data_IF_163042781244
#
_entry.id   IF_163042781244
#
_cell.length_a   1.000
_cell.length_b   1.000
_cell.length_c   1.000
_cell.angle_alpha   90.00
_cell.angle_beta   90.00
_cell.angle_gamma   90.00
#
_symmetry.space_group_name_H-M   'P 1'
#
loop_
_entity.id
_entity.type
_entity.pdbx_description
1 polymer ?
#
# COMPACT_ATOMS: atom_id res chain seq x y z
N UNK A 1 26.31 18.90 -10.95
CA UNK A 1 26.27 17.98 -9.72
C UNK A 1 25.70 18.90 -8.61
N UNK A 2 24.16 19.38 -8.25
CA UNK A 2 23.88 20.30 -7.41
C UNK A 2 23.85 19.36 -6.04
N UNK A 3 23.76 18.51 -5.70
CA UNK A 3 23.87 17.59 -4.41
C UNK A 3 25.07 16.36 -4.39
N UNK A 4 26.17 17.09 -5.15
CA UNK A 4 27.47 15.92 -4.92
C UNK A 4 26.95 14.45 -4.97
N UNK A 5 26.30 13.91 -5.44
CA UNK A 5 25.92 12.53 -6.13
C UNK A 5 26.23 12.44 -7.50
N UNK A 6 26.68 11.36 -7.98
CA UNK A 6 27.23 10.63 -8.98
C UNK A 6 26.83 9.21 -9.12
N UNK A 7 26.19 8.62 -10.30
CA UNK A 7 25.77 7.35 -10.46
C UNK A 7 27.24 7.07 -11.18
N UNK A 8 28.08 6.03 -10.65
CA UNK A 8 29.12 5.04 -11.90
C UNK A 8 28.13 3.87 -12.28
N UNK A 9 28.91 3.85 -13.49
CA UNK A 9 27.79 2.11 -14.33
C UNK A 9 29.31 1.53 -14.23
N UNK A 10 29.19 0.48 -13.82
CA UNK A 10 30.09 -1.03 -13.50
C UNK A 10 29.95 -1.98 -14.05
N UNK A 11 29.87 -2.79 -15.14
CA UNK A 11 29.26 -4.01 -15.62
C UNK A 11 27.38 -4.12 -15.53
N UNK A 12 27.25 -3.01 -15.99
CA UNK A 12 25.56 -2.33 -16.35
C UNK A 12 24.77 -2.50 -14.86
N UNK A 13 25.76 -2.27 -13.69
CA UNK A 13 25.81 -2.22 -12.33
C UNK A 13 25.70 -0.91 -12.12
N UNK A 14 24.71 0.03 -11.79
CA UNK A 14 24.70 1.69 -11.28
C UNK A 14 25.35 1.97 -9.48
N UNK A 15 26.47 2.29 -9.08
CA UNK A 15 26.60 2.84 -8.02
C UNK A 15 26.79 4.35 -7.76
N UNK A 16 26.13 4.74 -6.77
CA UNK A 16 25.69 6.00 -6.34
C UNK A 16 26.99 6.45 -5.47
N UNK A 17 28.11 7.02 -5.83
CA UNK A 17 29.31 7.78 -5.20
C UNK A 17 28.70 9.41 -4.71
N UNK A 18 29.00 9.68 -3.39
CA UNK A 18 28.63 10.99 -2.52
C UNK A 18 29.66 11.42 -1.79
N UNK A 19 29.46 12.59 -2.29
CA UNK A 19 30.27 13.54 -1.13
C UNK A 19 29.69 13.41 0.64
N UNK A 20 30.05 13.37 1.57
CA UNK A 20 29.56 13.56 2.94
C UNK A 20 28.98 15.10 2.78
N UNK A 21 28.00 15.37 3.21
CA UNK A 21 27.23 16.91 3.57
C UNK A 21 26.65 17.15 4.70
N UNK A 22 26.77 17.64 4.99
CA UNK A 22 25.56 18.79 6.35
C UNK A 22 24.04 19.30 5.08
N UNK A 23 23.48 18.71 5.92
CA UNK A 23 21.93 19.38 5.19
C UNK A 23 21.74 21.19 6.27
N UNK A 24 21.43 22.05 5.37
CA UNK A 24 21.17 23.15 5.87
C UNK A 24 19.78 23.05 6.39
N UNK A 25 19.28 24.56 7.06
CA UNK A 25 17.80 24.94 7.38
C UNK A 25 17.00 24.24 5.85
N UNK A 26 15.99 23.37 6.12
CA UNK A 26 14.33 23.31 5.46
C UNK A 26 13.71 24.36 5.54
N UNK A 27 13.27 24.63 3.95
CA UNK A 27 12.12 25.81 4.24
C UNK A 27 10.82 24.92 3.66
N UNK A 28 10.59 23.61 2.77
CA UNK A 28 9.93 23.42 2.60
C UNK A 28 9.52 21.59 2.95
N UNK A 29 10.02 21.52 3.90
CA UNK A 29 10.27 19.69 4.41
C UNK A 29 10.24 18.69 3.68
N UNK A 30 11.40 19.13 2.81
CA UNK A 30 12.52 18.66 1.69
C UNK A 30 13.45 18.98 1.49
N UNK A 31 13.94 20.27 0.65
CA UNK A 31 15.06 20.45 0.23
C UNK A 31 15.80 21.65 1.51
N UNK A 32 16.86 21.10 1.69
CA UNK A 32 17.90 21.75 2.48
C UNK A 32 17.86 23.18 1.43
N UNK A 33 18.31 24.15 2.12
CA UNK A 33 18.25 25.52 1.60
C UNK A 33 19.62 25.83 1.20
N UNK A 34 20.68 25.35 1.53
CA UNK A 34 22.00 25.40 1.42
C UNK A 34 22.46 23.69 2.11
N UNK A 35 23.80 22.92 0.99
CA UNK A 35 23.80 22.16 1.24
C UNK A 35 25.57 22.42 1.51
N UNK A 36 26.09 21.93 2.84
CA UNK A 36 27.80 22.11 3.22
C UNK A 36 28.67 20.84 2.96
N UNK A 37 29.27 20.30 2.03
CA UNK A 37 30.62 19.60 2.73
C UNK A 37 31.03 19.29 2.99
N UNK A 38 31.22 18.12 3.71
CA UNK A 38 31.89 17.81 5.08
C UNK A 38 32.86 16.77 4.74
N UNK A 39 33.77 16.72 5.35
CA UNK A 39 35.06 14.90 5.69
C UNK A 39 34.71 14.83 7.02
N UNK A 40 33.76 14.94 8.01
CA UNK A 40 33.16 14.19 8.87
C UNK A 40 32.20 13.52 8.59
N UNK A 41 32.19 12.19 8.66
CA UNK A 41 31.43 10.71 8.53
C UNK A 41 30.28 10.94 9.37
N UNK A 42 30.31 11.40 10.55
CA UNK A 42 29.40 11.58 11.79
C UNK A 42 28.47 12.74 11.40
N UNK A 43 28.77 13.76 10.71
CA UNK A 43 27.66 14.85 10.29
C UNK A 43 27.12 14.09 9.09
N UNK A 44 27.27 13.26 8.37
CA UNK A 44 26.65 12.78 7.04
C UNK A 44 25.84 11.41 7.74
N UNK A 45 26.22 10.87 8.66
CA UNK A 45 25.19 9.61 8.72
C UNK A 45 24.07 10.00 9.78
N UNK A 46 24.39 11.72 10.43
CA UNK A 46 23.60 12.07 11.56
C UNK A 46 21.92 13.02 10.64
N UNK A 47 22.19 13.11 9.21
CA UNK A 47 21.07 13.80 9.06
C UNK A 47 19.99 12.57 7.93
N UNK A 48 20.74 11.12 8.21
CA UNK A 48 19.99 10.29 7.90
C UNK A 48 18.35 9.64 8.75
N UNK A 49 17.66 9.04 8.09
CA UNK A 49 16.56 8.94 8.48
C UNK A 49 16.30 7.94 9.81
N UNK A 50 16.95 6.92 9.27
CA UNK A 50 17.05 5.42 10.89
C UNK A 50 18.46 5.00 10.79
N UNK A 51 18.45 4.49 12.06
CA UNK A 51 20.05 4.60 12.85
C UNK A 51 20.58 2.63 11.92
N UNK A 52 19.34 1.93 11.22
CA UNK A 52 20.16 1.06 10.49
C UNK A 52 20.45 0.95 9.16
N UNK A 53 20.29 2.54 8.89
CA UNK A 53 20.42 2.98 7.18
C UNK A 53 21.91 4.06 7.91
N UNK A 54 21.95 4.32 8.91
CA UNK A 54 23.18 5.65 9.35
C UNK A 54 24.46 4.51 9.20
N UNK A 55 24.82 3.67 9.23
CA UNK A 55 26.45 2.77 9.46
C UNK A 55 26.70 3.40 8.05
N UNK A 56 28.38 3.05 8.19
CA UNK A 56 29.01 3.02 7.31
C UNK A 56 30.14 1.70 7.50
N UNK A 57 30.78 1.57 6.14
CA UNK A 57 31.65 0.79 5.98
C UNK A 57 33.00 1.02 5.08
N UNK A 58 34.00 0.16 5.79
CA UNK A 58 35.17 0.77 4.95
C UNK A 58 36.23 -0.65 5.82
N UNK A 59 37.08 -1.03 4.45
CA UNK A 59 38.17 -2.29 4.50
C UNK A 59 39.06 -2.23 5.95
N UNK A 60 39.43 -0.77 6.36
CA UNK A 60 40.22 -0.57 7.44
C UNK A 60 39.85 -0.54 8.73
N UNK A 61 38.81 0.28 9.02
CA UNK A 61 38.06 0.29 9.74
C UNK A 61 36.84 -0.76 10.39
N UNK A 62 36.41 -1.11 8.80
CA UNK A 62 35.05 -2.37 9.25
C UNK A 62 34.19 -1.28 9.57
N UNK A 63 32.92 -1.93 10.07
CA UNK A 63 31.62 -1.25 10.49
C UNK A 63 31.86 -0.06 11.04
N UNK A 64 31.68 0.85 10.92
CA UNK A 64 31.29 2.17 11.68
C UNK A 64 29.99 2.41 11.99
N UNK A 65 29.66 2.05 12.69
CA UNK A 65 28.46 2.13 13.80
C UNK A 65 28.04 3.61 15.01
N UNK A 66 28.26 4.77 14.69
CA UNK A 66 28.15 5.77 15.74
C UNK A 66 26.53 6.13 16.31
N UNK A 67 25.45 5.54 15.67
CA UNK A 67 24.42 5.83 16.21
C UNK A 67 23.44 4.35 16.62
N UNK A 68 23.62 3.57 16.60
CA UNK A 68 23.43 1.79 17.33
C UNK A 68 22.54 1.43 16.50
N UNK A 69 22.84 1.21 14.96
CA UNK A 69 22.31 0.78 14.11
C UNK A 69 22.28 -0.75 13.96
N UNK A 70 23.59 -1.40 14.43
CA UNK A 70 23.80 -2.87 14.56
C UNK A 70 22.85 -3.47 15.81
N UNK A 71 22.85 -2.91 16.62
CA UNK A 71 22.03 -2.69 17.61
C UNK A 71 20.41 -3.45 17.56
N UNK A 72 20.02 -2.11 16.45
CA UNK A 72 18.89 -1.77 16.31
C UNK A 72 18.11 -2.91 15.14
N UNK A 73 19.01 -3.19 14.49
CA UNK A 73 18.69 -4.70 13.45
C UNK A 73 18.62 -5.87 14.30
N UNK A 74 19.53 -6.12 15.23
CA UNK A 74 19.73 -7.51 16.03
C UNK A 74 18.31 -6.96 16.71
N UNK A 75 17.87 -6.25 17.77
CA UNK A 75 16.31 -6.21 17.59
C UNK A 75 15.23 -5.81 16.98
N UNK A 76 15.84 -5.84 16.04
CA UNK A 76 14.56 -5.53 14.42
C UNK A 76 13.27 -4.21 14.74
N UNK A 77 14.45 -3.40 15.51
CA UNK A 77 13.64 -2.04 15.59
C UNK A 77 13.86 -0.73 14.47
N UNK A 78 13.03 -0.49 14.38
CA UNK A 78 12.67 1.29 13.62
C UNK A 78 13.40 2.62 14.16
N UNK A 79 14.51 2.65 14.45
CA UNK A 79 14.47 4.23 15.52
C UNK A 79 15.35 4.91 14.34
N UNK A 80 14.35 6.28 15.04
CA UNK A 80 14.74 8.04 14.16
C UNK A 80 16.35 7.92 14.77
N UNK A 81 17.47 8.36 13.54
CA UNK A 81 18.90 9.03 14.48
C UNK A 81 19.04 10.11 14.81
N UNK A 82 19.06 10.38 16.08
CA UNK A 82 19.38 11.42 16.95
C UNK A 82 17.65 12.09 17.25
N UNK A 83 17.29 13.39 17.25
CA UNK A 83 16.11 13.47 17.61
C UNK A 83 14.65 13.53 16.55
N UNK A 84 13.73 12.41 16.85
CA UNK A 84 12.73 12.11 15.60
C UNK A 84 12.24 13.30 14.97
N UNK A 85 11.87 14.36 16.25
CA UNK A 85 10.96 15.35 15.64
C UNK A 85 11.57 16.47 15.07
N UNK A 86 12.93 16.46 14.88
CA UNK A 86 13.90 17.33 14.05
C UNK A 86 13.95 16.68 12.42
N UNK A 87 14.20 15.43 12.90
CA UNK A 87 13.84 14.23 11.79
C UNK A 87 13.09 14.68 10.50
N UNK A 88 12.11 14.58 11.53
CA UNK A 88 10.63 14.31 10.25
C UNK A 88 10.13 16.07 9.96
N UNK A 89 10.78 17.02 10.73
CA UNK A 89 10.62 18.49 10.63
C UNK A 89 11.36 18.67 9.29
N UNK A 90 12.66 18.58 8.78
CA UNK A 90 13.27 17.98 8.04
C UNK A 90 12.91 17.74 6.31
N UNK A 91 12.28 16.25 6.54
CA UNK A 91 11.36 15.77 5.52
C UNK A 91 10.78 14.75 6.21
N UNK A 92 9.51 14.91 6.04
CA UNK A 92 8.42 14.48 6.92
C UNK A 92 8.07 13.74 5.84
N UNK A 93 8.66 13.32 4.58
CA UNK A 93 8.63 11.91 4.10
C UNK A 93 9.41 10.55 4.97
N UNK A 94 10.10 10.72 5.62
CA UNK A 94 11.03 10.18 6.67
C UNK A 94 9.52 9.47 7.53
N UNK A 95 8.70 9.97 7.91
CA UNK A 95 7.46 9.79 8.91
C UNK A 95 6.94 8.28 8.19
N UNK A 96 6.26 8.16 6.61
CA UNK A 96 5.63 7.43 5.88
C UNK A 96 7.00 6.28 5.66
N UNK A 97 8.20 6.73 5.54
CA UNK A 97 9.30 5.61 5.34
C UNK A 97 9.40 4.84 6.37
N UNK A 98 9.15 5.27 7.64
CA UNK A 98 9.50 4.67 8.70
C UNK A 98 8.57 3.65 8.91
N UNK A 99 6.84 3.63 8.78
CA UNK A 99 6.17 2.37 8.42
C UNK A 99 6.55 1.63 7.51
N UNK A 100 6.94 2.04 6.52
CA UNK A 100 7.38 1.31 5.55
C UNK A 100 8.45 0.08 5.13
N UNK A 101 9.64 1.02 6.04
CA UNK A 101 10.49 0.03 6.42
C UNK A 101 10.16 -1.06 7.52
N UNK A 102 9.09 -0.80 8.19
CA UNK A 102 8.77 -1.58 9.39
C UNK A 102 7.98 -2.93 8.74
N UNK A 103 7.19 -2.69 7.70
CA UNK A 103 6.70 -3.22 6.80
C UNK A 103 7.23 -4.70 5.89
N UNK A 104 8.51 -3.43 5.65
CA UNK A 104 9.46 -4.65 4.31
C UNK A 104 10.45 -5.36 5.07
N UNK A 105 10.75 -4.96 6.37
CA UNK A 105 11.91 -5.48 7.30
C UNK A 105 10.68 -6.85 8.35
N UNK A 106 9.79 -6.68 8.47
CA UNK A 106 8.80 -7.46 9.69
C UNK A 106 9.78 -6.98 11.10
N UNK A 107 10.06 -5.16 11.08
CA UNK A 107 10.30 -4.62 12.48
C UNK A 107 9.54 -3.70 13.29
N UNK A 108 9.61 -3.82 14.17
CA UNK A 108 8.85 -2.77 14.99
C UNK A 108 9.13 -1.18 15.38
N UNK A 109 8.66 -0.19 15.85
CA UNK A 109 8.53 1.15 15.70
C UNK A 109 9.00 1.42 16.95
N UNK A 110 9.71 2.45 17.57
CA UNK A 110 10.80 2.69 18.40
C UNK A 110 9.33 3.32 19.22
N UNK A 111 9.25 3.21 20.15
CA UNK A 111 8.23 4.32 21.18
C UNK A 111 8.23 5.85 20.69
N UNK A 112 9.01 6.36 21.26
CA UNK A 112 9.68 7.81 20.80
C UNK A 112 9.90 8.13 19.07
N UNK A 113 10.58 7.57 18.24
CA UNK A 113 9.93 7.51 16.91
C UNK A 113 8.61 7.36 16.76
N UNK A 114 8.05 7.18 16.93
CA UNK A 114 6.39 6.97 16.57
C UNK A 114 5.76 8.00 17.23
N UNK A 115 6.20 8.40 18.49
CA UNK A 115 5.25 9.73 18.77
C UNK A 115 6.17 10.59 18.35
N UNK A 116 6.89 11.04 17.67
CA UNK A 116 7.58 11.79 16.78
C UNK A 116 6.64 12.37 15.21
N UNK A 117 6.82 10.97 15.34
CA UNK A 117 5.44 10.33 13.68
C UNK A 117 3.80 10.82 13.86
N UNK A 118 3.67 10.60 15.20
CA UNK A 118 2.22 11.05 15.68
C UNK A 118 1.92 12.67 15.37
N UNK A 119 3.14 13.44 16.13
CA UNK A 119 2.97 14.53 16.31
C UNK A 119 3.36 15.61 15.22
N UNK A 120 3.93 14.73 13.94
CA UNK A 120 4.43 15.08 12.25
C UNK A 120 4.09 14.79 11.12
N UNK A 121 2.68 13.45 11.50
CA UNK A 121 2.29 13.48 10.16
C UNK A 121 1.65 14.65 9.82
N UNK A 122 0.73 15.50 10.56
CA UNK A 122 0.13 16.27 8.95
C UNK A 122 1.51 17.32 8.85
N UNK A 123 2.54 17.18 8.74
CA UNK A 123 3.16 17.76 7.44
C UNK A 123 3.46 17.19 6.18
N UNK A 124 3.39 15.82 6.49
CA UNK A 124 3.07 14.93 5.19
C UNK A 124 2.25 15.92 4.18
N UNK A 125 1.13 16.65 4.32
CA UNK A 125 0.43 17.30 3.59
C UNK A 125 1.77 18.50 2.43
N UNK A 126 2.91 18.46 2.68
CA UNK A 126 4.15 19.24 1.59
C UNK A 126 4.85 18.62 1.05
N UNK A 127 4.42 16.90 0.93
CA UNK A 127 5.52 15.92 0.08
C UNK A 127 4.57 16.05 -0.95
N UNK A 128 4.89 15.58 -1.87
CA UNK A 128 4.40 15.35 -3.19
C UNK A 128 3.87 13.80 -3.23
N UNK A 129 2.81 14.21 -4.20
CA UNK A 129 1.81 12.77 -4.34
C UNK A 129 2.41 11.13 -4.63
N UNK A 130 3.65 11.89 -5.71
CA UNK A 130 4.73 10.88 -6.24
C UNK A 130 5.34 10.34 -5.53
N UNK A 131 5.87 11.31 -4.38
CA UNK A 131 6.29 10.34 -3.02
C UNK A 131 6.34 9.73 -2.46
N UNK A 132 4.68 10.33 -1.85
CA UNK A 132 3.88 9.46 -1.20
C UNK A 132 3.14 8.13 -2.04
N UNK A 133 2.95 7.92 -3.09
CA UNK A 133 2.78 6.80 -3.73
C UNK A 133 3.70 5.88 -3.63
N UNK A 134 4.89 5.92 -3.86
CA UNK A 134 6.20 5.39 -3.95
C UNK A 134 6.34 4.54 -2.60
N UNK A 135 6.30 5.12 -1.75
CA UNK A 135 6.51 4.80 -0.23
C UNK A 135 5.04 3.75 0.00
N UNK A 136 3.90 4.10 -0.35
CA UNK A 136 3.13 3.44 -0.04
C UNK A 136 2.81 2.18 -0.86
N UNK A 137 2.99 2.44 -2.04
CA UNK A 137 2.83 0.81 -2.75
C UNK A 137 4.25 0.20 -2.42
N UNK A 138 5.38 0.43 -1.65
CA UNK A 138 6.83 -0.31 -1.00
C UNK A 138 6.06 -1.13 -0.05
N UNK A 139 4.91 0.13 0.49
CA UNK A 139 4.64 -0.37 2.01
C UNK A 139 3.60 -1.73 1.82
N UNK A 140 2.21 -1.70 0.72
CA UNK A 140 1.51 -2.19 0.26
C UNK A 140 1.82 -3.79 -0.46
N UNK A 141 2.96 -3.79 -0.94
CA UNK A 141 3.80 -4.84 -1.62
C UNK A 141 4.97 -5.16 -0.30
N UNK A 142 4.79 -5.20 0.45
CA UNK A 142 5.55 -6.00 1.83
C UNK A 142 4.89 -7.15 1.91
N UNK A 143 5.65 -7.86 2.89
CA UNK A 143 5.11 -8.82 3.41
C UNK A 143 4.11 -8.51 4.64
N UNK A 144 3.99 -7.58 5.70
CA UNK A 144 3.21 -6.80 6.40
C UNK A 144 2.53 -5.51 5.96
N UNK A 145 1.50 -5.99 4.92
CA UNK A 145 0.97 -4.87 4.39
C UNK A 145 -0.46 -4.60 5.52
N UNK A 146 -0.58 -5.35 6.82
CA UNK A 146 -1.74 -4.89 7.40
C UNK A 146 -0.87 -3.84 8.71
N UNK A 147 0.47 -3.26 8.00
CA UNK A 147 1.08 -2.39 9.09
C UNK A 147 0.54 -0.67 8.54
N UNK A 148 -0.52 -0.60 7.06
CA UNK A 148 -1.38 0.41 7.10
C UNK A 148 -2.45 1.11 8.46
N UNK A 149 -2.92 -0.14 8.93
CA UNK A 149 -3.50 0.11 10.31
C UNK A 149 -2.30 0.99 11.40
N UNK A 150 -0.95 0.54 11.69
CA UNK A 150 0.17 1.60 12.11
C UNK A 150 0.26 3.05 11.79
N UNK A 151 -0.21 3.49 10.78
CA UNK A 151 0.01 4.49 9.85
C UNK A 151 -1.39 5.21 10.30
N UNK A 152 -2.23 4.34 9.80
CA UNK A 152 -3.81 4.60 10.34
C UNK A 152 -4.06 5.26 11.42
N UNK A 153 -3.14 4.74 13.02
CA UNK A 153 -3.46 4.60 14.38
C UNK A 153 -2.22 6.40 14.75
N UNK A 154 -1.17 6.37 13.99
CA UNK A 154 -0.29 7.92 13.69
C UNK A 154 -0.89 8.84 12.91
N UNK A 155 -1.90 8.49 12.87
CA UNK A 155 -2.90 9.96 11.93
C UNK A 155 -2.03 10.10 10.76
N UNK A 156 -1.45 9.41 10.52
CA UNK A 156 -0.80 9.50 8.56
C UNK A 156 -1.75 8.96 7.35
N UNK A 157 -2.17 8.23 7.80
CA UNK A 157 -3.14 8.10 6.39
C UNK A 157 -4.23 9.38 6.65
N UNK A 158 -4.89 9.86 7.30
CA UNK A 158 -5.78 11.18 7.46
C UNK A 158 -5.15 12.17 6.41
N UNK A 159 -3.61 11.96 6.26
CA UNK A 159 -3.03 13.45 5.27
C UNK A 159 -3.02 12.83 4.27
N UNK A 160 -3.26 11.76 3.45
CA UNK A 160 -3.09 11.29 2.37
C UNK A 160 -4.12 10.66 1.64
N UNK A 161 -4.86 9.92 2.27
CA UNK A 161 -6.02 8.32 2.10
C UNK A 161 -7.04 8.74 3.35
N UNK A 162 -7.73 10.07 3.21
CA UNK A 162 -9.06 9.96 4.81
C UNK A 162 -10.44 8.96 4.48
N UNK A 163 -10.33 8.59 3.35
CA UNK A 163 -11.01 7.22 3.04
C UNK A 163 -10.77 6.02 3.54
N UNK A 164 -9.93 5.96 3.86
CA UNK A 164 -9.16 4.54 4.50
C UNK A 164 -9.79 4.81 6.41
N UNK A 165 -9.42 5.81 6.79
CA UNK A 165 -9.46 6.49 8.10
C UNK A 165 -11.53 6.19 8.36
N UNK A 166 -12.36 6.65 7.30
CA UNK A 166 -13.58 6.73 7.20
C UNK A 166 -14.21 5.17 6.84
N UNK A 167 -13.18 4.50 6.92
CA UNK A 167 -13.68 2.24 6.40
C UNK A 167 -13.30 2.52 7.93
N UNK A 168 -12.23 2.42 8.58
CA UNK A 168 -11.47 1.74 9.77
C UNK A 168 -13.07 2.19 11.21
N UNK A 169 -13.42 3.06 10.80
CA UNK A 169 -14.47 3.87 11.54
C UNK A 169 -16.09 3.34 11.30
N UNK A 170 -15.92 2.67 9.96
CA UNK A 170 -17.31 2.27 9.90
C UNK A 170 -17.28 0.67 10.02
N UNK A 171 -18.51 0.13 11.42
CA UNK A 171 -18.93 -0.92 11.42
C UNK A 171 -19.70 -1.55 10.38
N UNK A 172 -19.74 -2.78 10.93
CA UNK A 172 -20.81 -3.57 9.06
C UNK A 172 -21.63 -4.92 9.99
N UNK A 173 -22.75 -3.78 10.91
CA UNK A 173 -23.50 -4.86 11.83
C UNK A 173 -24.46 -5.93 10.55
N UNK A 174 -23.74 -7.00 10.18
CA UNK A 174 -24.08 -8.03 9.23
C UNK A 174 -23.46 -9.10 9.84
N UNK A 175 -24.73 -10.11 9.61
CA UNK A 175 -23.89 -11.61 9.46
C UNK A 175 -22.64 -12.05 8.80
N UNK A 176 -22.35 -11.81 8.04
CA UNK A 176 -21.40 -11.76 6.49
C UNK A 176 -20.05 -11.15 7.31
N UNK A 177 -20.16 -10.06 8.32
CA UNK A 177 -18.88 -9.48 8.76
C UNK A 177 -18.73 -9.40 10.18
N UNK A 178 -17.80 -9.37 10.68
CA UNK A 178 -16.91 -9.72 12.11
C UNK A 178 -16.06 -8.32 12.37
N UNK A 179 -16.05 -7.48 11.17
CA UNK A 179 -14.81 -5.98 11.02
C UNK A 179 -15.51 -5.08 10.58
N UNK A 180 -14.76 -4.05 11.48
CA UNK A 180 -15.05 -2.59 10.50
C UNK A 180 -14.55 -2.51 9.09
N UNK A 181 -15.51 -2.15 8.20
CA UNK A 181 -15.01 -2.17 6.67
C UNK A 181 -12.96 -1.85 6.47
N UNK A 182 -12.29 -1.01 7.44
CA UNK A 182 -11.28 -0.78 7.13
C UNK A 182 -10.22 -2.02 7.88
N UNK A 183 -10.79 -2.57 9.10
CA UNK A 183 -9.90 -4.16 9.23
C UNK A 183 -10.20 -5.08 8.31
N UNK A 184 -11.82 -5.13 8.05
CA UNK A 184 -12.32 -5.79 6.51
C UNK A 184 -10.83 -5.99 5.31
N UNK A 185 -11.10 -5.04 5.04
CA UNK A 185 -10.21 -4.24 4.06
C UNK A 185 -8.81 -4.90 3.96
N UNK A 186 -8.22 -4.90 5.84
CA UNK A 186 -6.59 -4.85 5.87
C UNK A 186 -6.75 -6.61 5.62
N UNK A 187 -7.82 -7.44 6.35
CA UNK A 187 -7.57 -8.70 6.05
C UNK A 187 -7.69 -9.36 4.78
N UNK A 188 -8.76 -8.74 3.81
CA UNK A 188 -8.26 -8.85 2.28
C UNK A 188 -7.89 -8.98 1.68
N UNK A 189 -6.20 -7.57 1.95
CA UNK A 189 -5.40 -7.08 1.81
C UNK A 189 -3.86 -8.39 1.86
N UNK A 190 -4.53 -9.04 2.73
CA UNK A 190 -3.32 -10.10 3.80
C UNK A 190 -3.73 -11.47 2.46
N UNK A 191 -4.82 -11.99 2.15
CA UNK A 191 -4.88 -13.01 1.36
C UNK A 191 -4.88 -12.63 -0.09
N UNK A 192 -4.66 -11.50 -0.75
CA UNK A 192 -4.12 -11.64 -2.28
C UNK A 192 -2.31 -11.54 -1.93
N UNK A 193 -1.61 -11.89 -3.07
CA UNK A 193 -0.57 -12.36 -3.34
C UNK A 193 0.35 -10.67 -3.27
N UNK A 194 1.50 -10.66 -3.31
CA UNK A 194 2.55 -8.92 -3.38
C UNK A 194 2.56 -9.00 -4.63
N UNK A 195 1.50 -8.33 -5.21
CA UNK A 195 0.97 -7.34 -6.78
C UNK A 195 0.60 -6.03 -6.07
N UNK A 196 1.06 -4.86 -7.14
CA UNK A 196 0.50 -3.71 -6.99
C UNK A 196 -0.79 -3.79 -7.27
N UNK A 197 -1.05 -4.20 -8.60
CA UNK A 197 -2.78 -3.84 -8.59
C UNK A 197 -3.54 -5.07 -8.04
N UNK A 198 -3.44 -5.81 -7.66
CA UNK A 198 -4.04 -6.44 -6.17
C UNK A 198 -4.60 -5.66 -4.96
N UNK A 199 -2.95 -5.40 -4.39
CA UNK A 199 -2.91 -4.64 -2.80
C UNK A 199 -4.11 -3.43 -3.14
N UNK A 200 -3.38 -2.56 -4.48
CA UNK A 200 -4.62 -1.21 -4.32
C UNK A 200 -5.88 -1.79 -4.50
N UNK A 201 -6.28 -2.50 -5.18
CA UNK A 201 -7.46 -3.19 -5.13
C UNK A 201 -7.84 -3.38 -4.20
N UNK A 202 -7.44 -4.43 -3.28
CA UNK A 202 -8.26 -4.60 -1.87
C UNK A 202 -8.17 -3.51 -1.25
N UNK A 203 -7.21 -2.44 -1.19
CA UNK A 203 -7.03 -1.17 0.02
C UNK A 203 -8.18 -0.78 -0.75
N UNK A 204 -8.73 -0.53 -1.87
CA UNK A 204 -9.91 0.45 -2.23
C UNK A 204 -11.14 0.08 -2.60
N UNK A 205 -11.31 -1.56 -2.42
CA UNK A 205 -12.61 -1.95 -3.18
C UNK A 205 -13.93 -1.73 -2.65
N UNK A 206 -13.73 -1.42 -0.74
CA UNK A 206 -14.71 -1.28 0.24
C UNK A 206 -14.76 0.49 0.22
N UNK A 207 -14.16 1.20 -0.24
CA UNK A 207 -14.45 2.67 0.23
C UNK A 207 -15.32 3.69 -0.18
N UNK A 208 -16.78 2.72 -0.65
CA UNK A 208 -17.94 3.54 -0.85
C UNK A 208 -18.96 2.78 -0.23
N UNK A 209 -18.00 2.09 0.72
CA UNK A 209 -19.97 1.52 2.26
C UNK A 209 -19.72 2.30 3.06
N UNK A 210 -18.82 3.44 3.49
CA UNK A 210 -19.13 4.47 4.29
C UNK A 210 -20.19 5.63 4.02
N UNK A 211 -20.25 5.75 2.57
CA UNK A 211 -21.25 6.34 2.15
C UNK A 211 -22.54 6.06 1.43
N UNK A 212 -22.76 4.60 1.54
CA UNK A 212 -23.86 3.80 1.32
C UNK A 212 -24.32 2.96 2.20
N UNK A 213 -24.32 3.21 3.20
CA UNK A 213 -23.95 2.19 4.36
C UNK A 213 -25.70 2.78 5.10
N UNK A 214 -26.81 2.01 4.98
CA UNK A 214 -28.03 2.15 5.59
C UNK A 214 -28.44 0.98 6.79
N UNK A 215 -29.17 1.54 7.51
CA UNK A 215 -29.52 0.13 8.75
C UNK A 215 -31.36 0.10 7.89
N UNK A 216 -31.33 -1.24 8.18
CA UNK A 216 -33.04 -1.55 8.45
C UNK A 216 -33.58 -1.63 9.53
N UNK A 217 -34.77 -2.26 10.04
CA UNK A 217 -35.69 -2.20 10.97
C UNK A 217 -34.94 -2.55 12.06
N UNK A 218 -34.15 -4.04 11.80
CA UNK A 218 -33.74 -5.38 12.35
C UNK A 218 -32.43 -4.58 13.04
N UNK A 219 -31.80 -3.86 12.85
CA UNK A 219 -30.71 -3.30 12.63
C UNK A 219 -29.05 -3.81 12.33
N UNK A 220 -30.05 -4.36 11.27
CA UNK A 220 -28.97 -4.97 10.06
C UNK A 220 -28.32 -3.68 9.00
N UNK A 221 -27.17 -3.56 8.99
CA UNK A 221 -26.15 -2.68 7.97
C UNK A 221 -26.40 -3.30 6.20
N UNK A 222 -27.35 -2.35 5.64
CA UNK A 222 -27.05 -2.66 4.10
C UNK A 222 -25.99 -1.45 3.03
N UNK A 223 -25.23 -1.89 2.12
CA UNK A 223 -24.74 -1.23 1.67
C UNK A 223 -24.70 -1.45 -0.05
N UNK A 224 -26.18 -1.12 -0.33
CA UNK A 224 -26.97 -1.46 -1.63
C UNK A 224 -25.70 -0.24 -2.90
N UNK A 225 -25.16 -0.93 -3.81
CA UNK A 225 -23.94 0.01 -4.94
C UNK A 225 -23.16 0.04 -4.29
N UNK A 226 -22.63 -0.23 -3.43
CA UNK A 226 -21.45 0.62 -2.49
C UNK A 226 -20.10 0.77 -3.90
N UNK A 227 -19.98 -0.43 -4.68
CA UNK A 227 -19.13 -0.68 -5.92
C UNK A 227 -19.09 0.19 -6.27
N UNK A 228 -20.35 0.72 -7.01
CA UNK A 228 -20.00 2.48 -7.47
C UNK A 228 -19.24 3.90 -7.05
N UNK A 229 -19.71 3.75 -6.04
CA UNK A 229 -18.70 4.35 -5.06
C UNK A 229 -17.62 4.03 -5.00
N UNK A 230 -17.18 2.90 -4.41
CA UNK A 230 -16.09 3.04 -4.57
C UNK A 230 -15.16 2.85 -5.68
N UNK A 231 -15.52 2.43 -7.12
CA UNK A 231 -14.85 2.89 -8.21
C UNK A 231 -14.54 4.20 -8.32
N UNK A 232 -15.57 4.98 -7.96
CA UNK A 232 -15.84 6.78 -8.24
C UNK A 232 -14.45 7.25 -7.17
N UNK A 233 -14.37 6.73 -5.76
CA UNK A 233 -13.87 6.65 -4.93
C UNK A 233 -12.17 6.35 -5.52
N UNK A 234 -11.99 5.64 -5.87
CA UNK A 234 -10.58 4.72 -6.39
C UNK A 234 -10.33 5.67 -7.53
N UNK A 235 -10.88 6.15 -8.81
CA UNK A 235 -10.46 7.35 -9.40
C UNK A 235 -9.92 8.43 -8.66
N UNK A 236 -10.61 8.97 -7.84
CA UNK A 236 -10.04 9.89 -7.12
C UNK A 236 -9.02 9.99 -6.30
N UNK A 237 -8.88 9.00 -5.69
CA UNK A 237 -7.89 8.73 -4.92
C UNK A 237 -6.15 8.51 -5.62
N UNK A 238 -6.56 7.80 -6.82
CA UNK A 238 -5.25 6.97 -7.90
C UNK A 238 -4.83 8.03 -8.35
N UNK A 239 -5.43 9.07 -8.96
CA UNK A 239 -5.73 10.21 -10.06
C UNK A 239 -4.78 11.59 -8.42
N UNK A 240 -5.09 11.40 -7.75
CA UNK A 240 -4.75 12.51 -6.92
C UNK A 240 -3.55 11.71 -6.05
N UNK A 241 -3.30 10.96 -6.06
CA UNK A 241 -1.64 10.39 -5.28
C UNK A 241 -1.00 9.72 -7.05
N UNK A 242 -1.17 10.52 -8.40
CA UNK A 242 -1.05 10.12 -9.51
C UNK A 242 -0.18 8.92 -9.87
N UNK A 243 -1.23 8.15 -9.62
CA UNK A 243 -1.06 6.62 -10.43
C UNK A 243 -1.12 7.05 -11.76
N UNK A 244 -0.26 5.48 -12.65
CA UNK A 244 -0.93 5.70 -14.00
C UNK A 244 -1.71 5.66 -14.62
N UNK A 245 -2.17 5.96 -15.71
CA UNK A 245 -3.69 4.90 -16.18
C UNK A 245 -3.71 3.67 -16.58
N UNK A 246 -2.74 2.95 -16.61
CA UNK A 246 -2.86 1.25 -16.49
C UNK A 246 -3.26 1.14 -15.54
N UNK A 247 -2.33 1.14 -14.23
CA UNK A 247 -2.96 1.12 -13.28
C UNK A 247 -4.51 1.54 -12.58
N UNK A 248 -4.45 2.96 -12.84
CA UNK A 248 -5.96 3.17 -12.70
C UNK A 248 -7.09 2.52 -12.97
N UNK A 249 -7.67 1.94 -14.64
CA UNK A 249 -7.76 1.42 -15.16
C UNK A 249 -8.13 0.21 -14.90
N UNK A 250 -7.46 -0.79 -14.10
CA UNK A 250 -6.94 -1.90 -14.01
C UNK A 250 -7.94 -1.82 -12.08
N UNK A 251 -7.19 -1.01 -11.53
CA UNK A 251 -7.69 -1.07 -10.38
C UNK A 251 -9.13 -0.93 -9.95
N UNK A 252 -9.32 0.12 -10.87
CA UNK A 252 -11.30 0.92 -10.60
C UNK A 252 -12.09 -0.31 -11.32
N UNK A 253 -11.54 -1.31 -12.24
CA UNK A 253 -12.24 -2.21 -13.08
C UNK A 253 -12.49 -3.47 -12.02
N UNK A 254 -11.62 -3.72 -11.38
CA UNK A 254 -11.77 -4.61 -10.63
C UNK A 254 -12.53 -4.17 -8.80
N UNK A 255 -12.57 -3.10 -8.73
CA UNK A 255 -13.11 -2.30 -7.34
C UNK A 255 -14.51 -2.35 -7.90
N UNK A 256 -14.65 -1.96 -9.38
CA UNK A 256 -15.87 -2.33 -9.70
C UNK A 256 -16.99 -3.24 -9.79
N UNK A 257 -16.43 -4.20 -9.83
CA UNK A 257 -16.30 -5.77 -9.96
C UNK A 257 -16.46 -7.05 -8.78
N UNK A 258 -15.59 -6.21 -7.74
CA UNK A 258 -15.39 -6.94 -6.68
C UNK A 258 -16.26 -8.05 -6.16
N UNK A 259 -17.71 -7.98 -6.08
CA UNK A 259 -18.63 -8.30 -5.65
C UNK A 259 -19.54 -9.32 -6.26
N UNK A 260 -19.20 -9.08 -7.79
CA UNK A 260 -19.61 -9.16 -8.70
C UNK A 260 -19.96 -11.10 -8.36
N UNK A 261 -21.23 -11.41 -8.50
CA UNK A 261 -21.33 -13.13 -8.40
C UNK A 261 -21.84 -13.41 -9.30
N UNK A 262 -21.20 -14.79 -10.17
CA UNK A 262 -21.99 -15.47 -11.28
C UNK A 262 -22.13 -16.89 -11.03
N UNK A 263 -22.75 -17.73 -11.30
CA UNK A 263 -23.02 -19.34 -11.50
C UNK A 263 -21.89 -19.92 -12.09
N UNK A 264 -21.52 -21.16 -12.02
CA UNK A 264 -20.81 -22.11 -12.26
C UNK A 264 -20.61 -22.55 -13.92
N UNK A 265 -21.15 -21.59 -14.58
CA UNK A 265 -21.77 -22.40 -15.80
C UNK A 265 -20.97 -21.61 -17.03
N UNK A 266 -20.34 -21.67 -17.56
CA UNK A 266 -19.47 -21.42 -19.41
C UNK A 266 -19.94 -20.49 -19.80
N UNK A 267 -21.17 -19.96 -20.15
CA UNK A 267 -22.15 -19.03 -20.77
C UNK A 267 -21.99 -17.76 -19.40
N UNK A 268 -21.98 -17.61 -18.31
CA UNK A 268 -21.53 -16.95 -17.83
C UNK A 268 -20.04 -16.26 -17.01
N UNK A 269 -19.33 -17.55 -16.87
CA UNK A 269 -18.49 -17.24 -17.07
C UNK A 269 -17.60 -16.11 -18.43
N UNK A 270 -17.81 -16.78 -18.96
CA UNK A 270 -17.61 -16.30 -20.34
C UNK A 270 -17.96 -14.46 -20.48
N UNK A 271 -19.05 -14.02 -20.12
CA UNK A 271 -20.08 -12.95 -20.23
C UNK A 271 -19.11 -12.19 -19.09
N UNK A 272 -18.90 -12.77 -18.18
CA UNK A 272 -18.36 -11.70 -16.75
C UNK A 272 -16.76 -11.59 -17.08
N UNK A 273 -16.02 -12.16 -18.02
CA UNK A 273 -14.34 -12.50 -18.52
C UNK A 273 -14.46 -10.72 -19.74
N UNK A 274 -15.93 -10.99 -20.43
CA UNK A 274 -16.07 -9.85 -20.81
C UNK A 274 -16.30 -8.69 -20.70
N UNK A 275 -17.27 -8.59 -19.91
CA UNK A 275 -17.49 -7.57 -18.92
C UNK A 275 -16.45 -6.98 -18.09
N UNK A 276 -15.44 -7.96 -17.54
CA UNK A 276 -14.78 -7.56 -15.83
C UNK A 276 -13.25 -7.21 -17.25
N UNK A 277 -12.87 -7.98 -18.64
CA UNK A 277 -11.92 -7.97 -19.13
C UNK A 277 -11.56 -9.13 -19.07
N UNK A 278 -10.60 -9.66 -19.79
CA UNK A 278 -10.16 -11.29 -19.88
C UNK A 278 -8.64 -11.38 -19.89
N UNK A 279 -8.44 -9.74 -19.57
CA UNK A 279 -6.75 -9.79 -19.08
C UNK A 279 -6.46 -9.56 -17.87
N UNK A 280 -7.59 -9.43 -16.67
CA UNK A 280 -7.79 -9.05 -15.75
C UNK A 280 -8.36 -10.01 -15.04
N UNK A 281 -9.18 -11.10 -15.52
CA UNK A 281 -10.39 -11.44 -15.15
C UNK A 281 -9.43 -12.83 -13.87
N UNK A 282 -8.24 -12.99 -14.08
CA UNK A 282 -7.09 -13.80 -13.06
C UNK A 282 -7.39 -12.70 -11.58
N UNK A 283 -7.34 -11.61 -11.83
CA UNK A 283 -7.18 -10.76 -10.63
C UNK A 283 -8.20 -10.45 -10.13
N UNK A 284 -9.50 -10.60 -10.76
CA UNK A 284 -10.47 -10.78 -10.06
C UNK A 284 -10.87 -11.95 -9.25
N UNK A 285 -10.63 -13.02 -9.99
CA UNK A 285 -10.83 -14.09 -9.15
C UNK A 285 -9.97 -14.27 -7.74
N UNK A 286 -8.80 -13.75 -7.56
CA UNK A 286 -7.87 -13.42 -6.55
C UNK A 286 -8.90 -12.20 -5.29
N UNK A 287 -8.76 -11.38 -6.67
CA UNK A 287 -10.29 -10.55 -5.38
C UNK A 287 -11.03 -10.84 -4.59
N UNK A 288 -11.82 -11.84 -5.05
CA UNK A 288 -13.03 -12.47 -5.04
C UNK A 288 -12.59 -13.36 -3.86
N UNK A 289 -11.50 -14.31 -3.78
CA UNK A 289 -11.04 -15.00 -2.66
C UNK A 289 -10.71 -14.11 -1.77
N UNK A 290 -10.33 -13.10 -1.93
CA UNK A 290 -9.20 -12.71 -0.56
C UNK A 290 -10.54 -11.71 -0.11
N UNK A 291 -11.69 -11.31 -0.63
CA UNK A 291 -13.04 -10.87 0.37
C UNK A 291 -13.72 -11.73 1.02
N UNK A 292 -13.98 -13.18 0.31
CA UNK A 292 -14.71 -13.88 0.71
C UNK A 292 -13.79 -14.61 2.50
N UNK A 293 -12.29 -14.62 1.96
CA UNK A 293 -12.01 -15.19 3.20
C UNK A 293 -11.58 -13.99 4.20
N UNK A 294 -11.87 -12.78 3.75
CA UNK A 294 -11.58 -11.68 4.96
C UNK A 294 -12.96 -11.68 5.67
N UNK A 295 -14.59 -12.80 5.23
CA UNK A 295 -15.49 -12.18 5.09
C UNK A 295 -15.46 -13.18 7.15
N UNK A 296 -17.15 -13.39 7.80
CA UNK A 296 -17.17 -14.62 8.80
C UNK A 296 -17.20 -15.57 8.29
N UNK A 297 -17.41 -16.64 8.94
CA UNK A 297 -17.74 -17.97 8.54
C UNK A 297 -18.81 -18.20 7.68
N UNK A 298 -19.93 -17.20 7.84
CA UNK A 298 -21.25 -17.35 7.42
C UNK A 298 -21.36 -17.64 5.92
N UNK A 299 -21.51 -18.78 5.67
CA UNK A 299 -21.56 -19.08 4.09
C UNK A 299 -20.17 -19.35 3.34
N UNK A 300 -19.15 -18.87 3.89
CA UNK A 300 -17.76 -19.01 3.24
C UNK A 300 -17.14 -20.57 2.98
N UNK A 301 -17.82 -21.62 3.37
CA UNK A 301 -17.39 -22.74 2.50
C UNK A 301 -18.62 -22.86 1.43
N UNK A 302 -19.62 -22.35 1.19
CA UNK A 302 -20.23 -22.21 -0.14
C UNK A 302 -20.02 -21.66 -0.91
N UNK A 303 -19.63 -19.83 -0.40
CA UNK A 303 -19.04 -18.99 -1.80
C UNK A 303 -17.44 -19.44 -1.98
N UNK A 304 -16.59 -20.12 -1.49
CA UNK A 304 -15.44 -20.58 -1.81
C UNK A 304 -15.80 -21.54 -2.63
N UNK A 305 -16.35 -22.60 -2.42
CA UNK A 305 -16.78 -23.46 -3.01
C UNK A 305 -17.41 -23.22 -4.76
N UNK A 306 -17.99 -22.40 -4.82
CA UNK A 306 -18.75 -21.56 -5.99
C UNK A 306 -17.76 -20.98 -6.79
N UNK A 307 -16.54 -19.94 -6.00
CA UNK A 307 -15.24 -19.92 -6.13
C UNK A 307 -14.41 -20.72 -7.26
N UNK A 308 -14.17 -21.83 -6.59
CA UNK A 308 -13.57 -23.10 -7.57
C UNK A 308 -13.70 -23.33 -8.55
N UNK A 309 -15.39 -24.03 -8.32
CA UNK A 309 -16.10 -24.42 -9.61
C UNK A 309 -16.25 -23.14 -10.50
N UNK A 310 -16.30 -21.91 -10.66
CA UNK A 310 -15.97 -20.78 -11.75
C UNK A 310 -14.51 -21.15 -11.71
N UNK A 311 -13.48 -20.94 -11.40
CA UNK A 311 -11.93 -21.22 -11.76
C UNK A 311 -12.09 -22.13 -12.78
N UNK A 312 -12.35 -23.63 -12.22
CA UNK A 312 -12.23 -24.62 -13.29
C UNK A 312 -12.84 -24.47 -14.67
N UNK A 313 -14.29 -23.91 -14.67
CA UNK A 313 -15.03 -23.52 -15.85
C UNK A 313 -14.00 -22.20 -16.56
N UNK A 314 -13.49 -21.23 -16.15
CA UNK A 314 -12.78 -20.63 -16.87
C UNK A 314 -11.17 -21.33 -17.32
N UNK A 315 -11.01 -22.63 -16.53
CA UNK A 315 -9.68 -22.84 -16.90
C UNK A 315 -9.97 -23.61 -18.63
N UNK A 316 -11.34 -24.59 -18.34
CA UNK A 316 -11.88 -25.20 -19.45
C UNK A 316 -12.06 -24.46 -20.18
N UNK A 317 -12.47 -23.02 -20.46
CA UNK A 317 -12.91 -21.83 -21.29
C UNK A 317 -11.20 -21.88 -22.21
N UNK A 318 -10.66 -21.61 -21.51
CA UNK A 318 -9.07 -21.16 -22.23
C UNK A 318 -8.44 -21.94 -22.16
N UNK A 319 -8.76 -23.59 -22.03
CA UNK A 319 -7.38 -24.52 -22.48
C UNK A 319 -8.56 -24.84 -23.84
N UNK A 320 -9.62 -25.03 -24.10
CA UNK A 320 -10.65 -25.38 -25.18
C UNK A 320 -10.33 -23.59 -26.67
N UNK A 321 -9.58 -22.72 -26.01
CA UNK A 321 -9.54 -21.73 -26.67
C UNK A 321 -11.17 -20.90 -27.83
N UNK A 322 -11.98 -21.00 -26.55
CA UNK A 322 -13.21 -20.68 -27.00
C UNK A 322 -13.54 -19.66 -26.63
N UNK A 323 -14.19 -18.74 -28.19
CA UNK A 323 -14.53 -17.45 -28.39
C UNK A 323 -15.02 -16.75 -26.93
N UNK A 324 -14.45 -15.36 -26.79
CA UNK A 324 -15.14 -14.40 -25.25
C UNK A 324 -16.05 -13.83 -25.30
N UNK A 325 -15.64 -12.89 -26.94
CA UNK A 325 -16.27 -12.29 -27.66
C UNK A 325 -16.84 -12.10 -29.14
N UNK A 326 -17.81 -11.54 -29.47
CA UNK A 326 -18.67 -11.31 -30.85
C UNK A 326 -17.19 -10.82 -31.65
N UNK A 327 -16.62 -10.30 -31.37
CA UNK A 327 -14.91 -9.78 -31.75
C UNK A 327 -14.04 -10.66 -32.90
N UNK A 328 -14.03 -11.90 -31.78
CA UNK A 328 -13.55 -12.87 -31.83
C UNK A 328 -13.78 -14.06 -33.22
N UNK A 329 -14.95 -13.97 -33.23
CA UNK A 329 -15.69 -13.96 -34.35
C UNK A 329 -14.90 -13.85 -36.11
N UNK A 330 -14.24 -14.82 -36.38
CA UNK A 330 -13.85 -14.06 -37.54
C UNK A 330 -14.47 -14.50 -38.80
N UNK A 331 -15.27 -13.29 -39.48
CA UNK A 331 -16.00 -13.33 -39.95
C UNK A 331 -15.24 -13.74 -41.56
#
# INVERSE_FOLDING_TARGET
IEHGTITVLLNHEGYEVTTYRIDGKYEDSRHPKEVTFTRNLKEDLLRRDFTINAMAYNDKDGIVDIFGGMQDLEKHMIRCVGNARERFSEDALRILRGVRFAAQLGFEIDEETKEGMKLLAPTLENISAERIQVELVKMLTSDRPELIRTAYELGITKVFLPEFDRMMETKQETLHHMYTVGEHTIHAMMNVRNDKILRLTMLLHDTGKPEYKTMDEDGVAHFKMHALGSERIAKEVLRRLKFDNDTLHKVTRLVLNHDYRMPAVPKNVRRAMNKIGEDIFPYYMEVRRADVLAQSEYQRAEKLKNLDEVEQTYAEIIEKGQCVSLKELAV
#
